data_IF_834290862458
#
_entry.id   IF_834290862458
#
_cell.length_a   1.000
_cell.length_b   1.000
_cell.length_c   1.000
_cell.angle_alpha   90.00
_cell.angle_beta   90.00
_cell.angle_gamma   90.00
#
_symmetry.space_group_name_H-M   'P 1'
#
loop_
_entity.id
_entity.type
_entity.pdbx_description
1 polymer ?
#
# COMPACT_ATOMS: atom_id res chain seq x y z
N UNK A 1 -26.76 -71.44 15.34
CA UNK A 1 -28.29 -72.74 15.35
C UNK A 1 -28.03 -72.93 17.43
N UNK A 2 -29.14 -72.20 18.20
CA UNK A 2 -29.10 -72.32 19.70
C UNK A 2 -28.01 -71.96 20.16
N UNK A 3 -28.17 -70.87 21.41
CA UNK A 3 -29.30 -70.28 22.03
C UNK A 3 -29.05 -69.91 23.53
N UNK A 4 -29.34 -69.28 24.05
CA UNK A 4 -28.96 -68.65 24.80
C UNK A 4 -29.01 -68.67 26.91
N UNK A 5 -28.20 -67.79 27.39
CA UNK A 5 -28.55 -67.61 28.70
C UNK A 5 -28.19 -66.24 28.97
N UNK A 6 -28.70 -64.71 29.22
CA UNK A 6 -28.73 -63.78 30.11
C UNK A 6 -28.59 -64.40 31.59
N UNK A 7 -28.46 -63.06 32.18
CA UNK A 7 -28.10 -63.41 33.92
C UNK A 7 -29.17 -63.40 34.54
N UNK A 8 -29.22 -63.76 36.10
CA UNK A 8 -30.41 -62.95 36.98
C UNK A 8 -30.05 -61.59 37.26
N UNK A 9 -31.10 -60.63 36.73
CA UNK A 9 -31.50 -59.47 37.61
C UNK A 9 -32.33 -59.96 38.94
N UNK A 10 -32.04 -58.72 39.87
CA UNK A 10 -33.34 -59.18 41.06
C UNK A 10 -32.66 -58.18 42.32
N UNK A 11 -32.63 -57.10 42.45
CA UNK A 11 -31.87 -56.18 43.42
C UNK A 11 -33.63 -56.36 43.69
N UNK A 12 -33.96 -56.43 45.03
CA UNK A 12 -35.34 -55.81 45.92
C UNK A 12 -35.27 -54.42 46.37
N UNK A 13 -36.03 -53.45 45.12
CA UNK A 13 -36.17 -52.25 45.97
C UNK A 13 -36.47 -51.71 47.70
N UNK A 14 -35.67 -51.29 48.53
CA UNK A 14 -36.09 -50.90 49.86
C UNK A 14 -35.46 -49.78 50.58
N UNK A 15 -35.52 -48.64 49.77
CA UNK A 15 -35.01 -47.21 50.59
C UNK A 15 -35.78 -46.77 51.45
N UNK A 16 -35.43 -45.90 52.33
CA UNK A 16 -34.05 -45.15 52.55
C UNK A 16 -34.11 -44.55 53.74
N UNK A 17 -32.66 -44.55 54.30
CA UNK A 17 -32.07 -44.31 55.84
C UNK A 17 -30.78 -44.13 55.75
N UNK A 18 -29.79 -43.43 56.24
CA UNK A 18 -28.59 -43.47 56.37
C UNK A 18 -28.38 -43.88 57.79
N UNK A 19 -27.30 -44.12 58.29
CA UNK A 19 -26.73 -44.09 59.78
C UNK A 19 -25.49 -44.70 59.66
N UNK A 20 -24.32 -44.35 59.63
CA UNK A 20 -22.84 -44.91 60.08
C UNK A 20 -23.06 -45.52 61.44
N UNK A 21 -23.69 -46.64 61.68
CA UNK A 21 -23.27 -47.54 62.92
C UNK A 21 -22.58 -49.10 63.46
N UNK A 22 -22.66 -49.56 61.90
CA UNK A 22 -22.20 -50.79 61.99
C UNK A 22 -20.50 -50.72 62.43
N UNK A 23 -20.08 -50.16 62.53
CA UNK A 23 -18.65 -49.91 63.51
C UNK A 23 -18.06 -50.21 65.09
N UNK A 24 -19.58 -50.18 65.72
CA UNK A 24 -19.24 -49.79 67.25
C UNK A 24 -18.91 -50.55 67.86
N UNK A 25 -19.02 -51.97 67.13
CA UNK A 25 -19.01 -52.94 67.97
C UNK A 25 -17.70 -54.41 67.81
N UNK A 26 -16.66 -53.51 66.98
CA UNK A 26 -15.59 -54.44 67.45
C UNK A 26 -14.47 -54.10 68.66
N UNK A 27 -14.88 -54.91 69.27
CA UNK A 27 -14.12 -55.04 70.58
C UNK A 27 -12.90 -55.53 70.22
N UNK A 28 -11.78 -55.15 70.69
CA UNK A 28 -10.23 -55.61 70.22
C UNK A 28 -10.31 -56.77 71.48
N UNK A 29 -10.36 -58.22 71.21
CA UNK A 29 -10.15 -59.13 71.83
C UNK A 29 -8.45 -59.23 72.61
N UNK A 30 -8.50 -59.92 73.40
CA UNK A 30 -6.95 -60.32 74.15
C UNK A 30 -5.98 -61.09 72.87
N UNK A 31 -6.88 -61.90 71.57
CA UNK A 31 -5.87 -62.40 70.44
C UNK A 31 -5.34 -61.44 69.78
N UNK A 32 -6.17 -60.46 69.52
CA UNK A 32 -5.47 -59.50 68.39
C UNK A 32 -4.21 -58.53 68.56
N UNK A 33 -4.06 -58.41 70.22
CA UNK A 33 -3.02 -58.09 70.65
C UNK A 33 -1.87 -59.01 70.74
N UNK A 34 -2.00 -60.28 70.95
CA UNK A 34 -1.03 -61.09 70.87
C UNK A 34 -0.57 -61.86 69.24
N UNK A 35 -1.49 -61.13 68.10
CA UNK A 35 -1.03 -61.55 66.64
C UNK A 35 -0.03 -60.35 66.14
N UNK A 36 0.35 -59.14 66.73
CA UNK A 36 0.95 -58.23 66.36
C UNK A 36 2.22 -58.02 67.07
N UNK A 37 2.82 -59.37 66.79
CA UNK A 37 4.52 -59.08 67.15
C UNK A 37 5.00 -58.81 65.89
N UNK A 38 4.90 -57.86 64.77
CA UNK A 38 6.02 -57.51 63.94
C UNK A 38 6.61 -56.47 64.66
N UNK A 39 7.47 -56.12 64.89
CA UNK A 39 8.82 -55.51 65.39
C UNK A 39 9.56 -54.60 64.12
N UNK A 40 9.35 -53.66 63.81
CA UNK A 40 9.85 -53.22 62.75
C UNK A 40 11.61 -52.56 63.35
N UNK A 41 12.81 -53.56 62.61
CA UNK A 41 13.72 -52.83 62.42
C UNK A 41 13.90 -51.67 62.07
N UNK A 42 15.29 -50.99 63.05
CA UNK A 42 15.44 -50.00 63.02
C UNK A 42 16.24 -49.43 61.78
N UNK A 43 16.53 -48.55 60.79
CA UNK A 43 16.70 -47.84 60.10
C UNK A 43 18.39 -48.45 59.96
N UNK A 44 18.96 -48.11 61.02
CA UNK A 44 20.51 -48.51 60.96
C UNK A 44 20.43 -50.04 60.79
N UNK A 45 19.85 -51.55 60.95
CA UNK A 45 20.02 -52.60 60.83
C UNK A 45 20.04 -52.97 59.46
N UNK A 46 19.35 -52.36 58.60
CA UNK A 46 19.30 -52.32 56.92
C UNK A 46 20.21 -52.22 56.30
N UNK A 47 21.42 -51.43 56.88
CA UNK A 47 22.44 -51.06 56.05
C UNK A 47 23.43 -52.57 56.16
N UNK A 48 23.54 -53.54 56.99
CA UNK A 48 24.31 -54.12 56.94
C UNK A 48 24.96 -55.38 56.02
N UNK A 49 24.07 -55.48 55.43
CA UNK A 49 23.72 -56.44 55.18
C UNK A 49 22.74 -56.78 53.87
N UNK A 50 23.34 -55.74 52.68
CA UNK A 50 22.49 -56.29 51.08
C UNK A 50 24.33 -56.53 50.06
N UNK A 51 24.41 -57.27 49.65
CA UNK A 51 25.19 -57.10 48.43
C UNK A 51 24.95 -56.75 47.27
N UNK A 52 25.86 -55.32 46.81
CA UNK A 52 24.83 -54.70 46.28
C UNK A 52 24.41 -55.52 44.43
N UNK A 53 23.23 -55.62 44.23
CA UNK A 53 22.33 -55.78 43.53
C UNK A 53 22.26 -55.33 42.16
N UNK A 54 23.14 -54.47 42.21
CA UNK A 54 23.52 -53.43 41.16
C UNK A 54 24.99 -53.71 40.09
N UNK A 55 25.03 -54.07 39.30
CA UNK A 55 25.93 -54.07 38.01
C UNK A 55 26.76 -52.58 37.89
N UNK A 56 27.68 -51.99 38.65
CA UNK A 56 28.41 -50.87 37.77
C UNK A 56 28.36 -50.96 36.88
N UNK A 57 27.62 -50.18 35.66
CA UNK A 57 28.19 -49.48 34.20
C UNK A 57 29.09 -48.70 34.47
N UNK A 58 30.18 -49.09 33.56
CA UNK A 58 31.12 -48.33 33.55
C UNK A 58 31.07 -46.95 33.32
N UNK A 59 31.45 -45.78 33.31
CA UNK A 59 31.73 -44.61 33.43
C UNK A 59 31.57 -44.17 31.86
N UNK A 60 30.18 -43.78 31.42
CA UNK A 60 30.15 -42.76 30.07
C UNK A 60 31.17 -42.37 29.73
N UNK A 61 32.25 -42.34 29.28
CA UNK A 61 33.20 -40.78 28.85
C UNK A 61 31.99 -40.41 27.95
N UNK A 62 31.85 -39.31 28.32
CA UNK A 62 30.69 -38.16 27.94
C UNK A 62 31.32 -37.36 27.18
N UNK A 63 32.70 -38.01 26.08
CA UNK A 63 32.68 -37.18 25.06
C UNK A 63 31.42 -36.68 24.27
N UNK A 64 31.17 -35.71 23.79
CA UNK A 64 29.97 -35.77 22.92
C UNK A 64 30.10 -37.01 21.96
N UNK A 65 29.20 -37.94 21.90
CA UNK A 65 29.72 -38.67 20.64
C UNK A 65 29.56 -38.28 19.38
N UNK A 66 30.55 -39.08 18.40
CA UNK A 66 30.58 -38.12 17.49
C UNK A 66 29.05 -38.47 16.34
N UNK A 67 27.99 -38.89 16.95
CA UNK A 67 26.88 -38.90 16.35
C UNK A 67 25.74 -37.55 16.79
N UNK A 68 26.66 -37.47 18.37
CA UNK A 68 25.82 -35.90 19.08
C UNK A 68 26.42 -35.17 17.89
N UNK A 69 27.84 -34.54 17.85
CA UNK A 69 28.10 -33.71 17.07
C UNK A 69 27.92 -33.92 15.17
N UNK A 70 27.39 -34.71 15.16
CA UNK A 70 26.80 -35.13 13.43
C UNK A 70 26.11 -34.65 13.25
N UNK A 71 24.33 -34.63 14.16
CA UNK A 71 23.35 -34.19 14.36
C UNK A 71 23.55 -32.52 14.31
N UNK A 72 24.34 -32.25 15.29
CA UNK A 72 24.11 -30.73 15.34
C UNK A 72 25.29 -30.29 14.25
N UNK A 73 25.65 -30.80 13.68
CA UNK A 73 26.49 -30.30 12.47
C UNK A 73 25.61 -30.15 11.19
N UNK A 74 24.73 -31.60 11.28
CA UNK A 74 22.92 -31.53 10.21
C UNK A 74 21.95 -30.13 10.13
N UNK A 75 21.77 -30.01 11.87
CA UNK A 75 20.97 -29.09 12.25
C UNK A 75 21.68 -27.63 11.71
N UNK A 76 22.50 -27.44 12.15
CA UNK A 76 23.29 -26.60 11.65
C UNK A 76 23.15 -25.74 10.17
N UNK A 77 23.60 -27.19 8.97
CA UNK A 77 23.45 -27.87 8.22
C UNK A 77 22.05 -27.22 7.48
N UNK A 78 20.97 -27.87 8.13
CA UNK A 78 19.57 -27.46 7.45
C UNK A 78 19.00 -26.53 7.76
N UNK A 79 19.63 -25.53 9.12
CA UNK A 79 19.15 -23.77 8.99
C UNK A 79 19.93 -23.32 8.24
N UNK A 80 21.23 -23.68 7.76
CA UNK A 80 22.13 -22.69 7.01
C UNK A 80 21.68 -23.11 5.64
N UNK A 81 20.92 -23.96 5.16
CA UNK A 81 20.36 -24.11 3.77
C UNK A 81 18.86 -23.53 3.65
N UNK A 82 18.02 -23.88 4.64
CA UNK A 82 17.01 -22.68 5.44
C UNK A 82 16.62 -21.42 5.18
N UNK A 83 17.86 -20.69 6.32
CA UNK A 83 18.45 -19.07 5.90
C UNK A 83 18.88 -19.10 4.91
N UNK A 84 20.00 -19.72 4.34
CA UNK A 84 20.48 -19.00 2.55
C UNK A 84 19.17 -19.27 1.40
N UNK A 85 18.37 -20.35 1.62
CA UNK A 85 17.44 -20.40 0.80
C UNK A 85 16.08 -19.62 1.03
N UNK A 86 15.94 -18.90 2.15
CA UNK A 86 15.03 -17.74 2.55
C UNK A 86 15.43 -16.47 2.41
N UNK A 87 16.96 -16.37 2.28
CA UNK A 87 17.88 -14.87 2.21
C UNK A 87 18.11 -15.49 0.65
N UNK A 88 18.17 -16.35 -0.01
CA UNK A 88 18.20 -16.66 -1.84
C UNK A 88 16.97 -17.24 -2.24
N UNK A 89 15.89 -17.08 -2.42
CA UNK A 89 14.75 -16.91 -2.59
C UNK A 89 14.63 -18.17 -4.22
N UNK A 90 15.01 -19.21 -4.49
CA UNK A 90 15.39 -20.20 -5.39
C UNK A 90 14.02 -20.78 -6.20
N UNK A 91 13.02 -20.21 -5.86
CA UNK A 91 11.20 -20.17 -6.22
C UNK A 91 10.60 -19.39 -6.71
N UNK A 92 11.80 -17.79 -6.94
CA UNK A 92 11.09 -17.26 -8.09
C UNK A 92 11.92 -18.01 -8.69
N UNK A 93 10.90 -18.45 -10.16
CA UNK A 93 11.56 -18.60 -11.14
C UNK A 93 11.38 -17.33 -11.96
N UNK A 94 13.26 -17.16 -12.55
CA UNK A 94 13.12 -16.59 -13.16
C UNK A 94 12.52 -16.40 -14.46
N UNK A 95 10.93 -15.68 -14.52
CA UNK A 95 10.26 -14.95 -15.21
C UNK A 95 11.68 -13.54 -15.75
N UNK A 96 12.23 -13.77 -16.37
CA UNK A 96 13.32 -12.94 -16.56
C UNK A 96 12.71 -11.11 -16.16
N UNK A 97 12.76 -10.42 -15.21
CA UNK A 97 12.16 -9.49 -14.83
C UNK A 97 12.68 -8.51 -16.10
N UNK A 98 11.54 -8.16 -16.67
CA UNK A 98 11.31 -7.55 -17.73
C UNK A 98 11.87 -6.35 -17.49
N UNK A 99 12.48 -5.42 -18.19
CA UNK A 99 13.16 -4.52 -17.15
C UNK A 99 11.99 -3.17 -17.05
N UNK A 100 12.27 -2.83 -16.18
CA UNK A 100 11.08 -1.63 -16.37
C UNK A 100 10.66 -0.68 -16.36
N UNK A 101 10.05 -0.57 -17.56
CA UNK A 101 9.84 0.72 -18.86
C UNK A 101 10.27 1.87 -18.01
N UNK A 102 11.08 2.74 -18.14
CA UNK A 102 11.41 3.74 -17.51
C UNK A 102 10.02 5.36 -17.75
N UNK A 103 9.69 5.77 -16.97
CA UNK A 103 8.47 6.50 -17.29
C UNK A 103 9.29 7.76 -18.24
N UNK A 104 8.21 7.83 -19.59
CA UNK A 104 7.97 8.77 -20.08
C UNK A 104 6.35 9.79 -19.90
N UNK A 105 7.51 11.33 -20.03
CA UNK A 105 6.75 12.43 -19.47
C UNK A 105 6.82 13.27 -20.49
N UNK A 106 5.25 14.18 -21.07
CA UNK A 106 5.59 15.18 -21.90
C UNK A 106 4.44 16.25 -20.95
N UNK A 107 5.25 17.45 -20.96
CA UNK A 107 4.65 18.73 -20.13
C UNK A 107 4.56 19.56 -21.41
N UNK A 108 3.15 20.07 -21.73
CA UNK A 108 2.84 21.44 -21.98
C UNK A 108 2.04 22.22 -21.90
N UNK A 109 2.86 23.01 -21.81
CA UNK A 109 2.45 24.85 -21.16
C UNK A 109 1.49 25.36 -22.02
N UNK A 110 -0.19 26.03 -21.81
CA UNK A 110 -0.53 26.39 -22.54
C UNK A 110 -1.01 28.00 -21.69
N UNK A 111 -0.63 28.93 -22.88
CA UNK A 111 -0.15 29.86 -23.28
C UNK A 111 -1.72 30.96 -22.80
N UNK A 112 -1.97 31.87 -22.46
CA UNK A 112 -3.48 32.45 -22.48
C UNK A 112 -3.25 33.35 -23.74
N UNK A 113 -4.62 33.32 -24.57
CA UNK A 113 -4.61 34.33 -25.95
C UNK A 113 -4.69 36.01 -25.16
N UNK A 114 -5.10 36.27 -23.82
CA UNK A 114 -5.04 37.58 -23.15
C UNK A 114 -4.51 37.56 -22.29
N UNK A 115 -5.24 38.73 -21.22
CA UNK A 115 -4.94 38.69 -19.73
C UNK A 115 -5.72 37.24 -19.21
N UNK A 116 -5.09 36.93 -18.19
CA UNK A 116 -5.69 36.29 -17.26
C UNK A 116 -6.66 36.89 -16.22
N UNK A 117 -7.82 35.97 -16.80
CA UNK A 117 -9.32 36.73 -15.69
C UNK A 117 -8.77 36.26 -14.13
N UNK A 118 -9.15 37.31 -13.34
CA UNK A 118 -9.27 37.31 -12.08
C UNK A 118 -10.58 37.86 -11.26
N UNK A 119 -10.88 37.09 -10.25
CA UNK A 119 -12.15 37.73 -9.29
C UNK A 119 -11.64 37.61 -7.75
N UNK A 120 -12.45 38.45 -7.02
CA UNK A 120 -12.15 38.42 -4.97
C UNK A 120 -12.37 36.65 -5.04
N UNK A 121 -13.24 36.48 -5.19
CA UNK A 121 -14.36 35.17 -4.96
C UNK A 121 -13.80 33.70 -6.25
N UNK A 122 -13.03 32.83 -5.90
CA UNK A 122 -12.59 31.51 -6.27
C UNK A 122 -14.26 30.65 -6.66
N UNK A 123 -15.05 31.00 -6.04
CA UNK A 123 -16.70 30.15 -6.03
C UNK A 123 -17.30 30.36 -7.36
N UNK A 124 -17.49 32.15 -7.19
CA UNK A 124 -17.32 33.07 -8.44
C UNK A 124 -16.75 32.67 -9.91
N UNK A 125 -15.40 32.47 -9.52
CA UNK A 125 -15.06 31.83 -11.18
C UNK A 125 -15.35 30.34 -11.25
N UNK A 126 -15.33 29.23 -10.30
CA UNK A 126 -15.22 27.96 -10.95
C UNK A 126 -16.77 28.20 -11.80
N UNK A 127 -18.09 28.87 -10.65
CA UNK A 127 -19.74 28.99 -11.45
C UNK A 127 -19.31 29.35 -12.47
N UNK A 128 -18.62 30.39 -12.90
CA UNK A 128 -18.62 31.02 -14.36
C UNK A 128 -17.26 30.16 -15.49
N UNK A 129 -16.95 28.94 -14.93
CA UNK A 129 -16.34 28.25 -16.02
C UNK A 129 -16.69 27.13 -16.06
N UNK A 130 -16.31 25.95 -17.07
CA UNK A 130 -16.08 24.66 -17.39
C UNK A 130 -15.95 23.67 -15.89
N UNK A 131 -14.94 24.50 -15.26
CA UNK A 131 -15.60 23.59 -13.59
C UNK A 131 -16.81 23.55 -12.52
N UNK A 132 -17.74 24.63 -13.09
CA UNK A 132 -18.76 24.25 -12.25
C UNK A 132 -19.47 22.77 -12.02
N UNK A 133 -19.75 21.71 -13.20
CA UNK A 133 -20.39 21.05 -12.47
C UNK A 133 -19.38 19.65 -12.44
N UNK A 134 -17.53 19.82 -11.68
CA UNK A 134 -16.52 19.12 -11.31
C UNK A 134 -16.65 18.82 -9.55
N UNK A 135 -16.72 17.73 -10.06
CA UNK A 135 -16.33 17.51 -8.30
C UNK A 135 -15.32 17.66 -7.76
N UNK A 136 -15.17 17.81 -6.02
CA UNK A 136 -14.47 17.86 -5.43
C UNK A 136 -13.41 17.15 -4.75
N UNK A 137 -12.14 17.37 -5.12
CA UNK A 137 -11.42 16.35 -4.61
C UNK A 137 -11.15 15.19 -4.95
N UNK A 138 -10.73 14.01 -4.02
CA UNK A 138 -10.97 13.00 -4.30
C UNK A 138 -12.10 12.26 -4.91
N UNK A 139 -13.37 12.93 -4.98
CA UNK A 139 -15.08 12.80 -5.16
C UNK A 139 -14.54 12.34 -6.48
N UNK A 140 -14.19 13.68 -7.26
CA UNK A 140 -13.55 13.86 -8.55
C UNK A 140 -13.11 12.67 -9.12
N UNK A 141 -12.39 11.62 -8.36
CA UNK A 141 -11.56 10.23 -9.01
C UNK A 141 -12.16 9.15 -8.67
N UNK A 142 -13.78 8.53 -9.16
CA UNK A 142 -14.55 7.67 -8.76
C UNK A 142 -13.98 6.37 -9.44
N UNK A 143 -13.86 5.27 -8.80
CA UNK A 143 -13.80 3.83 -8.98
C UNK A 143 -14.70 3.27 -10.12
N UNK A 144 -14.41 3.18 -10.98
CA UNK A 144 -15.20 2.78 -12.24
C UNK A 144 -15.93 1.74 -11.67
N UNK A 145 -16.92 0.70 -11.84
CA UNK A 145 -17.35 -0.86 -11.79
C UNK A 145 -15.98 -1.84 -12.17
N UNK A 146 -15.82 -2.15 -11.33
CA UNK A 146 -14.79 -3.14 -12.38
C UNK A 146 -15.51 -4.81 -11.79
N UNK A 147 -14.47 -5.68 -12.89
CA UNK A 147 -14.89 -6.97 -12.81
C UNK A 147 -13.36 -7.69 -13.46
N UNK A 148 -13.95 -9.09 -12.32
CA UNK A 148 -11.78 -10.14 -12.66
C UNK A 148 -11.98 -10.00 -14.56
N UNK A 149 -11.33 -10.22 -14.85
CA UNK A 149 -10.39 -10.77 -16.07
C UNK A 149 -9.86 -12.35 -16.36
N UNK A 150 -9.59 -12.36 -16.91
CA UNK A 150 -9.37 -13.39 -17.22
C UNK A 150 -8.10 -13.89 -16.37
N UNK A 151 -6.84 -12.84 -16.07
CA UNK A 151 -5.89 -13.75 -15.25
C UNK A 151 -5.68 -12.82 -13.64
N UNK A 152 -6.67 -12.06 -13.60
CA UNK A 152 -6.69 -11.29 -12.26
C UNK A 152 -8.15 -11.24 -11.83
N UNK A 153 -8.02 -11.27 -10.89
CA UNK A 153 -9.37 -11.15 -9.58
C UNK A 153 -9.75 -10.14 -9.88
N UNK A 154 -10.89 -9.74 -9.10
CA UNK A 154 -11.67 -9.00 -8.59
C UNK A 154 -11.35 -7.84 -7.88
N UNK A 155 -10.32 -8.21 -6.87
CA UNK A 155 -10.19 -7.71 -5.57
C UNK A 155 -9.10 -7.29 -6.14
N UNK A 156 -7.87 -8.16 -7.10
CA UNK A 156 -6.88 -7.95 -7.83
C UNK A 156 -7.06 -6.08 -9.15
N UNK A 157 -8.03 -6.57 -9.58
CA UNK A 157 -8.59 -5.41 -10.53
C UNK A 157 -8.72 -3.77 -9.52
N UNK A 158 -9.26 -4.16 -8.31
CA UNK A 158 -10.26 -3.17 -7.40
C UNK A 158 -8.71 -2.56 -6.65
N UNK A 159 -8.04 -3.39 -6.40
CA UNK A 159 -6.27 -2.77 -5.68
C UNK A 159 -5.50 -2.06 -6.67
N UNK A 160 -5.62 -2.50 -8.39
CA UNK A 160 -4.92 -1.45 -8.86
C UNK A 160 -5.88 -0.44 -9.46
N UNK A 161 -7.22 -0.19 -9.28
CA UNK A 161 -7.85 1.51 -9.72
C UNK A 161 -7.70 2.09 -8.24
N UNK A 162 -7.19 1.32 -7.13
CA UNK A 162 -7.28 1.88 -5.58
C UNK A 162 -5.72 2.53 -5.45
N UNK A 163 -4.86 1.64 -5.95
CA UNK A 163 -3.30 2.67 -6.21
C UNK A 163 -3.47 3.26 -7.12
N UNK A 164 -3.81 3.46 -8.15
CA UNK A 164 -3.63 4.51 -8.87
C UNK A 164 -4.33 5.49 -8.31
N UNK A 165 -5.56 5.37 -8.08
CA UNK A 165 -6.59 7.01 -7.56
C UNK A 165 -5.97 7.37 -6.24
N UNK A 166 -5.06 6.31 -5.49
CA UNK A 166 -4.28 7.22 -4.56
C UNK A 166 -3.13 7.85 -4.85
N UNK A 167 -1.99 7.07 -5.98
CA UNK A 167 -0.73 7.97 -6.40
C UNK A 167 -1.75 9.32 -7.40
N UNK A 168 -2.67 9.39 -7.45
CA UNK A 168 -3.52 10.69 -8.38
C UNK A 168 -4.07 11.76 -7.31
N UNK A 169 -4.51 11.35 -6.18
CA UNK A 169 -5.31 11.89 -4.85
C UNK A 169 -3.41 12.70 -4.25
N UNK A 170 -2.49 11.85 -4.07
CA UNK A 170 -1.59 12.37 -3.30
C UNK A 170 -0.33 13.58 -4.28
N UNK A 171 -0.58 13.18 -5.40
CA UNK A 171 0.11 13.74 -6.34
C UNK A 171 -0.35 15.15 -7.09
N UNK A 172 -1.80 15.25 -7.04
CA UNK A 172 -2.45 16.43 -7.75
C UNK A 172 -2.75 16.92 -6.78
N UNK A 173 -3.48 16.57 -5.29
CA UNK A 173 -4.34 17.23 -4.49
C UNK A 173 -4.08 17.48 -2.83
N UNK A 174 -2.85 16.65 -2.65
CA UNK A 174 -2.32 16.77 -1.43
C UNK A 174 -1.44 18.20 -1.37
N UNK A 175 -2.10 19.29 -0.56
CA UNK A 175 -1.85 20.68 0.07
C UNK A 175 -0.14 20.92 0.08
N UNK A 176 0.36 19.39 0.64
CA UNK A 176 1.67 19.47 0.94
C UNK A 176 2.80 19.57 0.00
N UNK A 177 2.43 18.93 -1.60
CA UNK A 177 2.87 18.57 -2.43
C UNK A 177 2.46 19.64 -3.19
N UNK A 178 1.31 20.14 -3.64
CA UNK A 178 1.16 21.27 -4.60
C UNK A 178 2.10 23.19 -3.84
N UNK A 179 2.01 22.96 -2.63
CA UNK A 179 2.27 24.39 -2.41
C UNK A 179 4.08 23.70 -1.54
N UNK A 180 4.18 22.74 -1.47
CA UNK A 180 5.15 22.08 -0.89
C UNK A 180 6.78 21.48 -1.61
N UNK A 181 7.48 20.82 -1.03
CA UNK A 181 8.66 20.01 -1.27
C UNK A 181 8.06 18.62 -0.62
N UNK A 182 7.49 18.10 -0.44
CA UNK A 182 6.61 16.95 0.43
C UNK A 182 6.51 16.22 -0.75
N UNK A 183 7.66 15.22 -1.31
CA UNK A 183 7.88 14.31 -2.07
C UNK A 183 7.32 12.58 -1.95
N UNK A 184 7.66 12.55 -0.17
CA UNK A 184 7.60 11.32 0.06
C UNK A 184 6.82 10.62 -0.14
N UNK A 185 5.38 11.33 -0.14
CA UNK A 185 3.85 10.81 -0.21
C UNK A 185 3.61 10.09 -1.38
N UNK A 186 4.16 10.45 -2.09
CA UNK A 186 3.88 10.01 -3.61
C UNK A 186 5.08 9.40 -4.34
N UNK A 187 6.56 9.56 -3.77
CA UNK A 187 7.41 8.29 -3.89
C UNK A 187 7.49 6.91 -3.43
N UNK A 188 6.51 6.69 -1.97
CA UNK A 188 6.10 5.55 -1.42
C UNK A 188 5.16 4.71 -2.42
N UNK A 189 4.64 5.21 -2.69
CA UNK A 189 3.37 4.53 -4.14
C UNK A 189 3.84 4.07 -5.28
N UNK A 190 5.01 4.42 -5.85
CA UNK A 190 5.71 4.27 -6.75
C UNK A 190 6.55 2.87 -6.75
N UNK A 191 6.39 1.98 -7.62
CA UNK A 191 7.72 0.39 -7.57
C UNK A 191 8.85 1.24 -7.36
N UNK A 192 9.88 0.44 -6.88
CA UNK A 192 10.88 0.06 -6.14
C UNK A 192 12.03 0.95 -7.53
N UNK A 193 11.57 0.19 -8.84
CA UNK A 193 12.83 0.28 -9.64
C UNK A 193 12.82 1.68 -10.55
N UNK A 194 11.47 2.49 -10.30
CA UNK A 194 11.13 3.91 -10.66
C UNK A 194 11.85 4.84 -9.58
N UNK A 195 12.57 4.23 -8.46
CA UNK A 195 13.05 5.41 -7.49
C UNK A 195 13.86 6.02 -7.82
N UNK A 196 14.61 5.87 -8.46
CA UNK A 196 16.05 6.15 -9.08
C UNK A 196 15.81 7.36 -9.82
N UNK A 197 14.68 6.89 -10.70
CA UNK A 197 14.53 7.63 -11.94
C UNK A 197 13.87 9.16 -11.21
N UNK A 198 12.75 9.07 -10.50
CA UNK A 198 11.86 9.66 -9.27
C UNK A 198 12.80 10.39 -8.37
N UNK A 199 14.07 10.05 -7.94
CA UNK A 199 15.07 10.72 -7.26
C UNK A 199 15.83 11.55 -8.09
N UNK A 200 16.24 10.84 -9.14
CA UNK A 200 17.03 11.65 -10.45
C UNK A 200 16.51 13.26 -10.42
N UNK A 201 14.93 12.80 -10.92
CA UNK A 201 13.64 13.96 -11.46
C UNK A 201 13.98 15.26 -10.29
N UNK A 202 13.68 15.11 -9.11
CA UNK A 202 13.95 16.29 -8.31
C UNK A 202 15.84 16.53 -7.77
N UNK A 203 16.58 15.90 -7.74
CA UNK A 203 17.81 16.14 -7.85
C UNK A 203 18.69 17.05 -9.02
N UNK A 204 18.36 16.54 -10.14
CA UNK A 204 18.82 17.25 -11.50
C UNK A 204 17.27 17.29 -12.22
N UNK A 205 16.51 18.39 -12.05
CA UNK A 205 15.33 18.30 -12.84
C UNK A 205 15.73 18.90 -14.35
N UNK A 206 15.67 17.64 -15.36
CA UNK A 206 15.72 18.46 -16.77
C UNK A 206 14.32 18.06 -17.79
N UNK A 207 14.33 19.16 -18.93
CA UNK A 207 12.84 18.84 -19.90
C UNK A 207 13.19 17.74 -20.72
N UNK A 208 13.79 16.67 -20.33
CA UNK A 208 14.37 15.72 -21.41
C UNK A 208 13.37 14.36 -21.61
N UNK A 209 12.13 14.88 -21.14
CA UNK A 209 11.04 13.96 -21.21
C UNK A 209 11.24 12.60 -20.69
N UNK A 210 11.64 12.60 -19.53
CA UNK A 210 11.98 11.59 -18.06
C UNK A 210 12.40 12.05 -16.89
N UNK A 211 12.88 13.79 -16.65
CA UNK A 211 13.16 13.95 -15.53
C UNK A 211 13.03 15.27 -15.13
N UNK A 212 11.43 15.47 -15.50
CA UNK A 212 10.86 17.09 -15.13
C UNK A 212 9.98 16.10 -13.83
N UNK A 213 9.92 16.85 -12.35
CA UNK A 213 9.16 16.92 -11.42
C UNK A 213 7.63 17.03 -11.93
N UNK A 214 7.48 18.27 -12.64
CA UNK A 214 5.81 18.48 -13.35
C UNK A 214 5.17 16.99 -13.72
N UNK A 215 5.80 16.56 -14.19
CA UNK A 215 5.45 14.65 -14.81
C UNK A 215 5.21 14.03 -13.97
N UNK A 216 5.67 14.20 -12.89
CA UNK A 216 5.51 13.32 -11.58
C UNK A 216 3.77 14.00 -10.86
N UNK A 217 4.56 14.91 -10.73
CA UNK A 217 3.07 15.50 -9.41
C UNK A 217 2.85 17.13 -10.22
N UNK A 218 1.76 17.52 -9.56
CA UNK A 218 1.40 19.19 -9.57
C UNK A 218 2.25 19.59 -8.64
N UNK A 219 2.70 20.81 -8.74
CA UNK A 219 3.56 21.40 -7.47
C UNK A 219 3.67 22.97 -8.61
N UNK A 220 3.54 23.87 -7.81
CA UNK A 220 3.47 25.51 -7.96
C UNK A 220 4.71 25.99 -7.46
N UNK A 221 5.17 27.24 -7.66
CA UNK A 221 6.47 27.74 -6.87
C UNK A 221 5.76 28.69 -5.75
N UNK A 222 5.97 28.25 -4.87
CA UNK A 222 5.71 28.98 -3.91
C UNK A 222 5.89 30.35 -3.43
N UNK A 223 6.81 30.97 -4.04
CA UNK A 223 7.08 32.49 -3.77
C UNK A 223 6.18 32.94 -4.87
N UNK A 224 5.51 32.30 -5.95
CA UNK A 224 4.56 32.98 -6.44
C UNK A 224 3.37 32.76 -6.55
N UNK A 225 2.78 31.57 -6.01
CA UNK A 225 1.28 31.18 -5.65
C UNK A 225 1.39 30.39 -5.16
N UNK A 226 -0.18 30.47 -4.13
CA UNK A 226 -0.64 29.50 -3.60
C UNK A 226 -1.74 29.34 -3.32
N UNK A 227 -2.67 27.89 -3.27
CA UNK A 227 -3.79 27.62 -3.01
C UNK A 227 -4.86 28.93 -2.00
N UNK A 228 -5.81 29.46 -3.10
CA UNK A 228 -7.20 30.56 -2.21
C UNK A 228 -8.08 29.95 -1.80
N UNK A 229 -8.17 28.39 -2.57
CA UNK A 229 -9.24 27.45 -1.82
C UNK A 229 -8.73 26.11 -1.75
N UNK A 230 -9.02 25.30 -0.84
CA UNK A 230 -8.81 23.77 -0.78
C UNK A 230 -9.33 22.82 -1.63
N UNK A 231 -10.71 23.70 -1.50
CA UNK A 231 -12.40 22.41 -2.76
C UNK A 231 -11.51 22.53 -4.02
N UNK A 232 -10.76 21.93 -4.24
CA UNK A 232 -10.37 21.91 -6.00
C UNK A 232 -10.72 20.75 -6.56
N UNK A 233 -11.41 21.47 -8.02
CA UNK A 233 -12.28 20.75 -8.68
C UNK A 233 -11.69 19.82 -9.29
N UNK A 234 -12.65 18.43 -9.40
CA UNK A 234 -11.65 17.55 -10.50
C UNK A 234 -12.79 16.85 -11.38
N UNK A 235 -12.69 16.21 -12.24
CA UNK A 235 -13.16 15.44 -13.17
C UNK A 235 -12.55 14.64 -14.07
N UNK A 236 -12.76 13.26 -13.70
CA UNK A 236 -11.98 12.43 -14.90
C UNK A 236 -12.59 11.06 -14.40
N UNK A 237 -11.99 9.78 -15.02
CA UNK A 237 -11.70 8.58 -15.42
C UNK A 237 -10.77 7.46 -14.62
N UNK A 238 -11.07 6.41 -14.72
CA UNK A 238 -9.92 5.20 -14.45
C UNK A 238 -10.94 4.35 -14.96
N UNK A 239 -9.90 3.96 -15.78
CA UNK A 239 -10.40 2.52 -16.83
C UNK A 239 -9.41 1.35 -16.55
N UNK A 240 -9.28 0.15 -16.16
CA UNK A 240 -8.99 -0.76 -16.08
C UNK A 240 -8.56 -1.96 -17.18
N UNK A 241 -7.67 -2.15 -17.91
CA UNK A 241 -7.55 -3.61 -18.91
C UNK A 241 -6.24 -4.44 -18.63
N UNK A 242 -6.55 -5.60 -18.51
CA UNK A 242 -5.33 -6.75 -18.69
C UNK A 242 -4.69 -6.45 -20.18
N UNK A 243 -3.50 -6.64 -19.82
CA UNK A 243 -2.92 -6.47 -21.79
C UNK A 243 -1.62 -7.77 -21.84
N UNK A 244 -1.60 -8.53 -20.31
CA UNK A 244 -1.30 -10.14 -20.55
C UNK A 244 -1.38 -11.03 -19.28
N UNK A 245 -0.91 -11.83 -19.18
CA UNK A 245 -1.40 -12.92 -18.47
C UNK A 245 -0.34 -12.44 -16.65
N UNK A 246 0.28 -11.34 -16.73
CA UNK A 246 0.89 -11.06 -15.85
C UNK A 246 0.96 -9.33 -15.68
N UNK A 247 0.23 -8.74 -16.72
CA UNK A 247 0.40 -7.24 -16.31
C UNK A 247 -1.04 -6.55 -16.53
N UNK A 248 -1.14 -5.61 -15.31
CA UNK A 248 -2.81 -4.79 -15.28
C UNK A 248 -2.17 -3.65 -16.18
N UNK A 249 -2.95 -2.93 -16.38
CA UNK A 249 -3.11 -1.54 -17.13
C UNK A 249 -3.97 -0.51 -16.33
N UNK A 250 -3.92 0.45 -15.91
CA UNK A 250 -4.86 1.57 -15.87
C UNK A 250 -4.66 2.96 -16.66
N UNK A 251 -5.41 2.94 -17.12
CA UNK A 251 -5.66 4.46 -17.27
C UNK A 251 -5.86 5.14 -16.66
N UNK A 252 -5.95 6.33 -16.58
CA UNK A 252 -5.90 7.39 -16.02
C UNK A 252 -6.43 8.83 -17.01
N UNK A 253 -7.45 9.72 -16.97
CA UNK A 253 -7.64 10.93 -17.56
C UNK A 253 -8.59 11.94 -16.88
N UNK A 254 -7.66 13.11 -16.03
CA UNK A 254 -8.48 13.59 -15.24
C UNK A 254 -7.62 15.29 -15.37
N UNK A 255 -9.10 15.41 -15.22
CA UNK A 255 -8.53 17.55 -15.40
C UNK A 255 -8.85 17.92 -13.85
N UNK A 256 -8.01 18.71 -13.44
CA UNK A 256 -8.05 19.38 -12.54
C UNK A 256 -8.26 20.91 -12.37
N UNK A 257 -8.44 21.74 -11.76
CA UNK A 257 -8.83 23.01 -11.79
C UNK A 257 -8.29 24.02 -10.01
N UNK A 258 -7.97 24.54 -10.13
CA UNK A 258 -6.34 25.37 -8.80
C UNK A 258 -7.11 26.62 -8.72
N UNK A 259 -8.08 27.02 -7.71
CA UNK A 259 -7.86 27.93 -7.27
C UNK A 259 -6.29 28.86 -6.53
N UNK A 260 -5.65 29.93 -7.08
CA UNK A 260 -5.10 30.33 -7.35
C UNK A 260 -5.05 32.10 -6.77
N UNK A 261 -3.49 31.93 -5.59
CA UNK A 261 -3.81 33.34 -5.32
C UNK A 261 -2.42 33.72 -5.64
N UNK A 262 -1.98 35.13 -5.68
CA UNK A 262 -0.43 35.97 -5.70
C UNK A 262 -0.48 35.60 -4.63
N UNK A 263 1.53 35.63 -3.68
CA UNK A 263 1.67 35.62 -2.56
C UNK A 263 2.08 36.91 -2.24
N UNK A 264 2.39 38.09 -3.54
CA UNK A 264 2.65 39.29 -3.36
C UNK A 264 1.24 40.28 -3.75
N UNK A 265 1.13 41.07 -2.73
CA UNK A 265 -0.13 41.84 -2.55
C UNK A 265 -1.33 41.51 -1.96
N UNK A 266 -1.50 42.42 -1.02
CA UNK A 266 -2.31 41.79 -0.43
C UNK A 266 -3.94 41.85 -0.88
N UNK A 267 -4.50 42.53 -1.85
CA UNK A 267 -5.64 42.68 -2.18
C UNK A 267 -5.42 41.60 -4.00
N UNK A 268 -4.31 40.40 -4.10
CA UNK A 268 -4.59 39.87 -5.39
C UNK A 268 -5.52 39.13 -5.47
N UNK A 269 -6.12 39.30 -6.33
CA UNK A 269 -7.42 38.17 -6.92
C UNK A 269 -7.10 36.69 -7.23
N UNK A 270 -8.26 35.81 -7.21
CA UNK A 270 -8.17 34.45 -7.67
C UNK A 270 -8.04 34.41 -8.81
N UNK A 271 -7.34 33.59 -9.33
CA UNK A 271 -7.09 33.11 -10.62
C UNK A 271 -7.78 31.71 -10.49
N UNK A 272 -8.31 31.00 -12.01
CA UNK A 272 -8.27 29.60 -11.98
C UNK A 272 -6.98 28.93 -13.00
N UNK A 273 -6.63 28.11 -12.22
CA UNK A 273 -5.27 27.20 -13.16
C UNK A 273 -5.95 25.56 -13.20
N UNK A 274 -5.41 25.01 -14.53
CA UNK A 274 -6.24 24.28 -14.76
C UNK A 274 -4.92 23.10 -15.55
N UNK A 275 -4.97 22.10 -14.85
CA UNK A 275 -4.10 21.11 -15.37
C UNK A 275 -4.99 19.36 -15.81
N UNK A 276 -4.96 19.43 -16.96
CA UNK A 276 -5.33 17.87 -17.41
C UNK A 276 -4.00 17.22 -17.42
N UNK A 277 -3.88 15.61 -16.46
CA UNK A 277 -3.00 14.80 -16.82
C UNK A 277 -3.85 13.45 -17.25
N UNK A 278 -3.12 12.88 -18.56
CA UNK A 278 -3.28 11.33 -18.98
C UNK A 278 -2.01 10.60 -18.04
N UNK A 279 -2.51 9.86 -17.49
CA UNK A 279 -1.54 8.63 -16.79
C UNK A 279 -1.60 7.12 -16.73
N UNK A 280 -0.71 6.74 -17.21
CA UNK A 280 -0.39 4.78 -17.53
C UNK A 280 0.17 4.34 -16.69
N UNK A 281 -0.71 3.25 -15.90
CA UNK A 281 -0.27 2.60 -15.07
C UNK A 281 0.41 1.28 -15.68
N UNK A 282 1.08 0.92 -14.62
CA UNK A 282 1.19 -0.54 -15.08
C UNK A 282 1.30 -1.38 -13.87
N UNK A 283 0.54 -2.89 -13.70
CA UNK A 283 0.88 -3.55 -12.10
C UNK A 283 1.06 -4.65 -12.45
N UNK A 284 2.27 -5.45 -11.95
CA UNK A 284 2.55 -6.84 -11.64
C UNK A 284 1.34 -7.49 -10.40
N UNK A 285 2.12 -8.42 -10.13
CA UNK A 285 1.45 -9.13 -8.62
C UNK A 285 1.98 -8.54 -7.72
N UNK A 286 3.54 -8.29 -7.75
CA UNK A 286 4.10 -7.71 -6.38
C UNK A 286 3.59 -6.25 -6.39
N UNK A 287 3.72 -5.53 -7.44
CA UNK A 287 2.82 -4.04 -7.43
C UNK A 287 1.43 -4.11 -6.55
N UNK A 288 0.85 -4.88 -6.88
CA UNK A 288 -0.78 -5.17 -6.37
C UNK A 288 -0.54 -5.83 -4.57
N UNK A 289 0.14 -6.41 -4.35
CA UNK A 289 0.50 -6.96 -3.11
C UNK A 289 1.30 -5.63 -2.42
N UNK A 290 1.66 -5.02 -2.74
CA UNK A 290 3.40 -3.82 -2.28
C UNK A 290 2.13 -2.81 -2.09
N UNK A 291 1.37 -2.30 -2.90
CA UNK A 291 0.59 -1.24 -3.03
C UNK A 291 1.43 -0.29 -3.27
N UNK A 292 1.89 -0.66 -4.69
CA UNK A 292 2.78 0.15 -5.53
C UNK A 292 2.16 0.23 -6.88
N UNK A 293 2.59 1.16 -7.77
CA UNK A 293 2.49 1.40 -9.01
C UNK A 293 3.48 2.04 -10.44
N UNK A 294 3.66 1.34 -11.15
CA UNK A 294 4.83 1.89 -12.31
C UNK A 294 3.80 2.37 -13.00
N UNK A 295 4.25 3.81 -12.94
CA UNK A 295 3.98 4.62 -14.00
C UNK A 295 4.92 4.86 -15.11
N UNK A 296 4.20 4.31 -16.42
CA UNK A 296 4.76 4.32 -17.72
C UNK A 296 4.56 5.84 -18.73
N UNK A 297 3.35 6.13 -18.34
CA UNK A 297 3.36 7.66 -19.33
C UNK A 297 2.28 8.51 -18.73
N UNK A 298 3.26 9.77 -18.71
CA UNK A 298 3.00 11.15 -17.86
C UNK A 298 2.39 11.99 -19.20
N UNK A 299 1.42 12.36 -19.16
CA UNK A 299 0.90 13.28 -20.57
C UNK A 299 0.23 14.39 -19.56
N UNK A 300 1.09 15.62 -19.51
CA UNK A 300 0.76 16.80 -18.75
C UNK A 300 0.19 17.93 -19.79
N UNK A 301 -0.87 18.47 -19.43
CA UNK A 301 -1.41 20.15 -20.22
C UNK A 301 -1.90 21.01 -18.34
N UNK A 302 -1.28 22.15 -18.85
CA UNK A 302 -1.11 23.21 -17.46
C UNK A 302 -1.62 24.22 -18.14
N UNK A 303 -2.12 25.34 -17.88
CA UNK A 303 -2.26 26.43 -17.89
C UNK A 303 -3.23 27.73 -17.06
N UNK A 304 -3.39 28.50 -16.99
CA UNK A 304 -2.79 29.65 -17.54
C UNK A 304 -0.94 29.54 -17.70
N UNK A 305 -0.30 29.50 -18.75
CA UNK A 305 1.26 29.26 -18.02
C UNK A 305 2.26 30.13 -19.11
N UNK A 306 3.12 30.93 -18.79
CA UNK A 306 3.83 31.77 -20.16
C UNK A 306 5.02 30.50 -20.77
N UNK A 307 4.96 30.08 -21.61
CA UNK A 307 5.57 29.52 -22.66
C UNK A 307 6.98 29.56 -22.95
N UNK A 308 7.68 30.20 -22.31
CA UNK A 308 9.03 31.07 -22.17
C UNK A 308 9.80 30.46 -21.14
N UNK A 309 8.50 30.15 -19.95
CA UNK A 309 9.20 30.30 -18.62
C UNK A 309 9.82 28.29 -18.12
N UNK A 310 10.60 28.35 -17.57
CA UNK A 310 10.90 26.70 -17.55
C UNK A 310 9.93 26.04 -15.90
N UNK A 311 8.66 25.35 -16.98
CA UNK A 311 7.62 24.46 -15.86
C UNK A 311 8.62 23.32 -15.65
N UNK A 312 9.83 23.58 -15.85
CA UNK A 312 10.33 21.52 -15.39
C UNK A 312 10.03 21.11 -14.12
N UNK A 313 10.68 21.98 -13.11
CA UNK A 313 11.00 21.71 -11.60
C UNK A 313 9.68 22.45 -10.97
N UNK A 314 9.12 23.29 -11.42
CA UNK A 314 7.69 23.93 -10.79
C UNK A 314 6.93 24.62 -11.84
N UNK A 315 5.38 24.54 -11.88
CA UNK A 315 4.88 25.44 -12.11
C UNK A 315 5.10 26.68 -11.64
N UNK A 316 4.87 27.85 -12.97
CA UNK A 316 4.69 29.43 -12.66
C UNK A 316 3.55 30.19 -13.41
N UNK A 317 2.61 29.73 -12.85
CA UNK A 317 1.36 30.29 -13.23
C UNK A 317 0.95 31.96 -13.51
N UNK A 318 0.48 31.78 -14.39
CA UNK A 318 -0.01 33.42 -14.55
C UNK A 318 -1.19 33.72 -14.20
N UNK A 319 -1.24 34.73 -13.50
CA UNK A 319 -2.64 35.38 -12.27
C UNK A 319 -2.87 36.39 -13.14
N UNK A 320 -3.80 36.88 -12.51
CA UNK A 320 -5.02 37.63 -12.87
C UNK A 320 -4.01 39.11 -13.28
N UNK A 321 -4.97 39.48 -14.23
CA UNK A 321 -4.22 40.62 -15.23
C UNK A 321 -3.21 40.17 -15.37
N UNK A 322 -2.32 39.05 -15.63
CA UNK A 322 -0.98 39.07 -16.33
C UNK A 322 -1.43 37.93 -17.68
N UNK A 323 -0.19 38.39 -18.86
CA UNK A 323 -0.59 37.61 -20.06
C UNK A 323 1.04 37.30 -20.17
N UNK A 324 0.83 36.18 -21.25
CA UNK A 324 2.29 35.95 -21.99
C UNK A 324 1.73 36.09 -23.66
N UNK A 325 3.29 35.85 -24.36
CA UNK A 325 2.89 35.64 -25.70
C UNK A 325 2.27 34.47 -26.17
N UNK A 326 1.42 34.72 -27.03
CA UNK A 326 0.74 33.45 -27.86
C UNK A 326 1.80 32.10 -27.63
N UNK A 327 1.08 31.17 -27.04
CA UNK A 327 1.41 30.09 -27.39
C UNK A 327 1.79 29.46 -28.95
N UNK A 328 1.72 28.28 -29.49
CA UNK A 328 2.28 28.17 -30.88
C UNK A 328 0.38 27.66 -31.38
N UNK A 329 0.31 27.33 -32.37
CA UNK A 329 -1.17 27.46 -32.77
C UNK A 329 -2.04 26.41 -32.54
N UNK A 330 -3.30 26.59 -32.63
CA UNK A 330 -4.98 26.54 -32.15
C UNK A 330 -5.38 26.73 -30.99
N UNK A 331 -6.26 27.06 -30.38
CA UNK A 331 -6.49 27.09 -28.81
C UNK A 331 -6.73 24.94 -28.13
N UNK A 332 -5.68 25.03 -27.59
CA UNK A 332 -6.07 24.03 -26.65
C UNK A 332 -6.88 23.92 -25.44
N UNK A 333 -7.57 23.04 -25.08
CA UNK A 333 -8.94 22.77 -24.36
C UNK A 333 -8.48 21.69 -23.67
N UNK A 334 -8.16 22.18 -22.61
CA UNK A 334 -7.89 20.99 -21.80
C UNK A 334 -8.58 20.32 -20.96
N UNK A 335 -10.06 20.64 -21.47
CA UNK A 335 -11.38 20.25 -20.44
C UNK A 335 -11.47 19.15 -21.93
N UNK A 336 -11.51 19.10 -23.14
CA UNK A 336 -11.42 18.70 -24.26
C UNK A 336 -10.40 17.02 -24.02
N UNK A 337 -11.11 16.03 -24.67
CA UNK A 337 -10.23 14.76 -24.61
C UNK A 337 -9.22 14.77 -25.50
N UNK A 338 -8.71 15.71 -26.47
CA UNK A 338 -7.76 15.58 -28.01
C UNK A 338 -6.39 15.56 -27.16
N UNK A 339 -5.22 15.40 -27.96
CA UNK A 339 -4.38 15.16 -27.50
C UNK A 339 -3.28 17.03 -27.83
N UNK A 340 -2.67 17.69 -27.56
CA UNK A 340 -2.15 18.63 -27.90
C UNK A 340 -0.87 18.32 -28.88
N UNK A 341 -0.53 18.62 -30.07
CA UNK A 341 0.70 18.14 -30.89
C UNK A 341 1.73 19.10 -30.49
N UNK A 342 1.71 20.36 -29.81
CA UNK A 342 2.55 21.19 -30.00
C UNK A 342 3.75 21.10 -28.50
N UNK A 343 4.61 21.69 -28.53
CA UNK A 343 5.56 21.81 -27.34
C UNK A 343 4.97 22.94 -25.78
N UNK A 344 4.09 24.08 -26.92
CA UNK A 344 3.73 24.83 -26.25
C UNK A 344 2.21 24.90 -27.07
N UNK A 345 1.05 25.09 -26.25
CA UNK A 345 -0.64 25.21 -26.89
C UNK A 345 -0.67 26.52 -26.29
N UNK A 346 -1.79 26.87 -27.16
CA UNK A 346 -2.12 28.24 -26.78
C UNK A 346 -3.50 27.72 -25.94
N UNK A 347 -3.81 28.53 -24.76
CA UNK A 347 -5.31 28.03 -23.86
C UNK A 347 -6.17 28.79 -24.43
N UNK A 348 -7.42 27.71 -24.64
CA UNK A 348 -8.80 28.07 -25.64
C UNK A 348 -9.14 28.98 -24.63
N UNK A 349 -9.77 30.18 -25.17
CA UNK A 349 -11.27 30.95 -24.45
C UNK A 349 -11.95 30.54 -23.86
N UNK A 350 -12.99 29.07 -24.71
CA UNK A 350 -13.77 28.73 -23.71
C UNK A 350 -13.32 28.23 -22.28
N UNK A 351 -11.95 27.86 -22.70
CA UNK A 351 -11.41 27.08 -20.94
C UNK A 351 -10.84 28.33 -20.27
N UNK A 352 -11.38 29.05 -20.32
CA UNK A 352 -11.06 30.33 -19.06
C UNK A 352 -12.86 30.38 -18.12
N UNK A 353 -12.55 31.26 -16.98
CA UNK A 353 -13.49 31.76 -16.49
C UNK A 353 -14.42 33.28 -17.74
N UNK A 354 -15.96 32.96 -17.72
CA UNK A 354 -16.36 34.20 -18.22
C UNK A 354 -16.75 35.16 -17.02
N UNK A 355 -15.75 36.22 -16.98
CA UNK A 355 -16.42 37.13 -16.06
C UNK A 355 -16.20 38.71 -16.93
#
# INVERSE_FOLDING_TARGET
MGGPGDPPEGTPEGGPGGGEEEYRSVVFDESFVRAARLQEYSAHERIADHAPAVRRRPPLRRGLSRQALILVLLIALAFGTAIYMGVRNPYQTSAVQQPVEPLRMTVIPLAPEGSVPGHPDAEYLYAHSPAAQFRIGAEGIPLPVSRRTEHFSDSQVVSALTTAKDYIVRSSLDPDVLAGDQVRGVRVLLDTDQLDQFDQSFAHPTADGRHAPTGWLVRFDPAEAHLADDRIRVQGSLQAAETDSSTLEVTADHTFVYALRSTVGADAEVSLFTVRRELHFRFDRDDLRMHTAQLVVSYVQAGPLSCAEDSTNRLHPLLAGQSAKAGGPAGTDPFATGSATALCGSLATSAQPKV
#
